data_IF_063970219347
#
_entry.id   IF_063970219347
#
_cell.length_a   1.000
_cell.length_b   1.000
_cell.length_c   1.000
_cell.angle_alpha   90.00
_cell.angle_beta   90.00
_cell.angle_gamma   90.00
#
_symmetry.space_group_name_H-M   'P 1'
#
loop_
_entity.id
_entity.type
_entity.pdbx_description
1 polymer ?
#
# COMPACT_ATOMS: atom_id res chain seq x y z
N UNK A 1 0.25 13.13 6.37
CA UNK A 1 -0.25 12.30 5.52
C UNK A 1 -1.43 12.39 4.81
N UNK A 2 -1.73 11.80 3.54
CA UNK A 2 -2.84 12.28 2.63
C UNK A 2 -3.88 11.10 3.07
N UNK A 3 -4.92 11.84 2.91
CA UNK A 3 -5.66 10.91 3.37
C UNK A 3 -6.89 11.14 2.09
N UNK A 4 -7.75 9.62 1.83
CA UNK A 4 -9.25 9.80 0.74
C UNK A 4 -9.67 10.82 0.99
N UNK A 5 -9.94 11.95 0.41
CA UNK A 5 -10.89 13.50 0.77
C UNK A 5 -12.52 12.63 1.20
N UNK A 6 -12.98 13.16 2.08
CA UNK A 6 -13.64 12.87 3.29
C UNK A 6 -15.56 13.16 2.18
N UNK A 7 -15.40 13.44 1.51
CA UNK A 7 -16.20 13.41 0.64
C UNK A 7 -16.24 12.43 -0.50
N UNK A 8 -15.22 11.62 -1.13
CA UNK A 8 -15.35 10.53 -1.73
C UNK A 8 -15.12 9.65 -1.28
N UNK A 9 -14.49 9.30 0.25
CA UNK A 9 -14.93 8.23 1.30
C UNK A 9 -16.28 8.14 1.20
N UNK A 10 -16.86 8.78 1.63
CA UNK A 10 -18.42 8.92 2.05
C UNK A 10 -19.14 8.32 0.20
N UNK A 11 -18.52 8.46 -0.61
CA UNK A 11 -19.15 8.29 -2.14
C UNK A 11 -18.92 6.50 -1.93
N UNK A 12 -17.79 6.52 -1.73
CA UNK A 12 -17.02 5.12 -2.06
C UNK A 12 -17.61 4.12 -0.90
N UNK A 13 -18.13 4.40 0.33
CA UNK A 13 -19.26 3.85 1.93
C UNK A 13 -20.20 3.60 0.91
N UNK A 14 -20.71 4.32 0.25
CA UNK A 14 -21.94 4.36 -0.42
C UNK A 14 -22.50 2.84 -1.47
N UNK A 15 -21.56 3.15 -2.20
CA UNK A 15 -20.61 2.05 -3.68
C UNK A 15 -20.67 0.84 -2.33
N UNK A 16 -20.04 0.52 -1.40
CA UNK A 16 -19.90 -0.74 -0.34
C UNK A 16 -21.22 -1.12 -0.73
N UNK A 17 -21.95 -0.52 0.06
CA UNK A 17 -23.67 -0.32 -0.03
C UNK A 17 -24.64 -0.70 -0.83
N UNK A 18 -24.43 -0.08 -1.79
CA UNK A 18 -25.42 -0.13 -2.96
C UNK A 18 -25.39 -1.24 -3.92
N UNK A 19 -24.06 -2.23 -3.68
CA UNK A 19 -23.48 -3.48 -4.62
C UNK A 19 -23.28 -4.24 -3.32
N UNK A 20 -23.42 -4.66 -2.33
CA UNK A 20 -22.85 -5.66 -1.13
C UNK A 20 -21.78 -5.53 -1.21
N UNK A 21 -20.54 -4.94 -1.38
CA UNK A 21 -19.13 -5.13 -1.73
C UNK A 21 -18.42 -5.65 -0.36
N UNK A 22 -17.56 -6.48 -0.70
CA UNK A 22 -16.71 -6.84 0.46
C UNK A 22 -15.63 -5.95 0.02
N UNK A 23 -14.87 -5.81 1.51
CA UNK A 23 -14.06 -4.60 1.40
C UNK A 23 -13.04 -4.86 2.85
N UNK A 24 -11.58 -3.53 2.35
CA UNK A 24 -11.20 -3.67 3.34
C UNK A 24 -10.82 -2.12 3.65
N UNK A 25 -10.76 -1.19 4.35
CA UNK A 25 -10.32 0.39 4.80
C UNK A 25 -9.69 0.34 5.78
N UNK A 26 -8.67 0.64 5.66
CA UNK A 26 -7.26 1.25 6.36
C UNK A 26 -7.65 2.72 7.31
N UNK A 27 -7.44 2.78 8.50
CA UNK A 27 -7.37 4.20 8.85
C UNK A 27 -5.69 4.09 9.70
N UNK A 28 -5.74 5.40 10.41
CA UNK A 28 -4.54 5.66 10.81
C UNK A 28 -4.05 4.59 11.91
N UNK A 29 -4.73 3.57 12.48
CA UNK A 29 -4.10 2.70 13.07
C UNK A 29 -5.10 1.05 12.82
N UNK A 30 -6.27 1.44 13.59
CA UNK A 30 -7.50 0.23 12.88
C UNK A 30 -7.91 0.38 11.77
N UNK A 31 -8.62 -0.59 11.22
CA UNK A 31 -9.14 -0.91 9.83
C UNK A 31 -10.32 -1.28 9.99
N UNK A 32 -11.14 -1.34 9.25
CA UNK A 32 -12.38 -2.03 8.93
C UNK A 32 -12.62 -2.86 7.81
N UNK A 33 -12.84 -4.01 8.14
CA UNK A 33 -12.73 -5.36 6.97
C UNK A 33 -14.10 -5.92 6.67
N UNK A 34 -15.14 -6.28 6.19
CA UNK A 34 -15.90 -6.99 5.53
C UNK A 34 -15.11 -7.75 4.21
N UNK A 35 -14.52 -8.71 4.64
CA UNK A 35 -13.72 -9.56 4.04
C UNK A 35 -13.48 -11.22 4.82
N UNK A 36 -14.03 -12.52 4.19
CA UNK A 36 -14.01 -13.27 4.89
C UNK A 36 -13.15 -14.10 5.60
N UNK A 37 -12.35 -14.31 6.81
CA UNK A 37 -11.34 -14.99 7.69
C UNK A 37 -10.61 -15.96 6.75
N UNK A 38 -11.14 -16.62 5.83
CA UNK A 38 -10.44 -17.43 5.04
C UNK A 38 -9.75 -16.82 4.02
N UNK A 39 -9.89 -15.59 3.89
CA UNK A 39 -9.30 -14.83 2.53
C UNK A 39 -7.85 -14.78 2.77
N UNK A 40 -7.08 -15.08 1.59
CA UNK A 40 -5.84 -14.78 2.08
C UNK A 40 -5.00 -13.32 2.68
N UNK A 41 -5.66 -12.17 2.21
CA UNK A 41 -5.73 -11.08 2.76
C UNK A 41 -6.10 -10.79 3.67
N UNK A 42 -6.40 -11.77 4.50
CA UNK A 42 -7.19 -11.12 6.13
C UNK A 42 -6.16 -11.56 6.85
N UNK A 43 -5.39 -12.39 7.04
CA UNK A 43 -3.97 -12.74 8.05
C UNK A 43 -3.06 -11.34 7.53
N UNK A 44 -2.93 -10.89 6.47
CA UNK A 44 -1.92 -9.64 5.89
C UNK A 44 -2.28 -8.45 6.84
N UNK A 45 -3.72 -7.99 7.21
CA UNK A 45 -3.97 -6.83 7.75
C UNK A 45 -3.65 -6.47 9.36
N UNK A 46 -3.35 -7.95 10.00
CA UNK A 46 -3.20 -7.46 11.21
C UNK A 46 -2.34 -8.94 11.75
N UNK A 47 -1.27 -8.81 11.32
CA UNK A 47 -0.90 -10.72 11.68
C UNK A 47 0.07 -10.29 13.32
N UNK A 48 0.04 -9.45 13.89
CA UNK A 48 0.73 -9.00 15.25
C UNK A 48 -0.66 -8.87 16.45
N UNK A 49 -2.37 -8.82 15.74
CA UNK A 49 -2.90 -8.35 16.62
C UNK A 49 -3.00 -7.39 17.07
N UNK A 50 -2.62 -6.14 16.55
CA UNK A 50 -2.76 -5.16 17.64
C UNK A 50 -3.38 -4.16 17.22
N UNK A 51 -4.31 -3.96 16.07
CA UNK A 51 -5.17 -3.64 15.58
C UNK A 51 -6.18 -3.81 15.68
N UNK A 52 -7.60 -3.10 15.98
CA UNK A 52 -8.71 -3.25 15.56
C UNK A 52 -9.70 -3.48 14.59
N UNK A 53 -10.63 -4.79 14.29
CA UNK A 53 -11.72 -4.34 12.87
C UNK A 53 -12.36 -3.31 13.22
N UNK A 54 -12.77 -2.61 13.09
CA UNK A 54 -13.81 -1.22 13.63
C UNK A 54 -15.08 -1.31 12.51
N UNK A 55 -16.35 -0.41 12.96
CA UNK A 55 -17.14 -0.16 12.12
C UNK A 55 -16.21 0.76 11.13
N UNK A 56 -16.91 0.52 9.74
CA UNK A 56 -16.17 2.16 8.74
C UNK A 56 -16.96 3.37 9.22
N UNK A 57 -18.03 3.75 10.31
CA UNK A 57 -18.24 4.99 10.52
C UNK A 57 -16.68 5.28 11.29
N UNK A 58 -16.22 4.38 12.56
CA UNK A 58 -15.25 5.04 12.76
C UNK A 58 -14.02 5.32 12.65
N UNK A 59 -13.86 4.72 11.24
CA UNK A 59 -12.79 5.45 10.12
C UNK A 59 -12.63 6.85 9.78
N UNK A 60 -11.66 7.69 10.43
CA UNK A 60 -12.31 8.96 9.97
C UNK A 60 -11.30 9.50 9.22
N UNK A 61 -9.72 9.05 8.90
CA UNK A 61 -8.69 9.34 8.62
C UNK A 61 -8.39 8.10 7.15
N UNK A 62 -9.35 7.92 6.30
CA UNK A 62 -8.99 6.77 5.43
C UNK A 62 -7.82 6.49 4.19
N UNK A 63 -6.89 6.09 4.87
CA UNK A 63 -5.28 5.94 3.73
C UNK A 63 -5.69 5.09 2.93
N UNK A 64 -6.32 3.55 2.83
CA UNK A 64 -6.52 2.48 1.35
C UNK A 64 -7.76 2.36 1.79
N UNK A 65 -8.37 2.60 0.96
CA UNK A 65 -9.63 1.40 0.16
C UNK A 65 -9.39 0.31 -0.68
N UNK A 66 -9.37 -1.16 -0.39
CA UNK A 66 -9.47 -2.51 -1.26
C UNK A 66 -11.25 -2.76 -1.42
N UNK A 67 -11.55 -2.62 -2.22
CA UNK A 67 -12.97 -3.04 -2.68
C UNK A 67 -12.95 -4.62 -3.57
N UNK A 68 -13.43 -5.15 -3.11
CA UNK A 68 -13.59 -7.01 -3.78
C UNK A 68 -14.98 -6.86 -4.47
N UNK A 69 -15.41 -7.15 -5.93
CA UNK A 69 -16.46 -7.47 -6.99
C UNK A 69 -17.14 -8.92 -6.62
N UNK A 70 -17.93 -9.45 -6.45
CA UNK A 70 -17.94 -10.89 -6.64
C UNK A 70 -18.74 -10.89 -8.51
N UNK A 71 -19.26 -10.27 -8.72
CA UNK A 71 -19.60 -10.37 -10.27
C UNK A 71 -19.02 -9.31 -11.39
N UNK A 72 -18.57 -9.71 -12.28
CA UNK A 72 -18.03 -8.87 -13.68
C UNK A 72 -18.92 -7.87 -13.78
N UNK A 73 -19.50 -8.12 -13.65
CA UNK A 73 -20.81 -6.94 -14.52
C UNK A 73 -20.59 -5.37 -13.24
N UNK A 74 -20.88 -6.01 -11.82
CA UNK A 74 -20.51 -5.07 -10.72
C UNK A 74 -18.85 -4.65 -11.02
N UNK A 75 -17.85 -5.05 -11.06
CA UNK A 75 -16.69 -5.05 -11.37
C UNK A 75 -16.45 -4.03 -12.72
N UNK A 76 -17.38 -4.48 -13.47
CA UNK A 76 -16.59 -2.96 -14.83
C UNK A 76 -17.40 -1.91 -14.10
N UNK A 77 -18.86 -2.02 -13.74
CA UNK A 77 -19.24 -0.54 -13.16
C UNK A 77 -18.55 0.11 -12.46
N UNK A 78 -17.94 -0.69 -11.53
CA UNK A 78 -16.76 0.24 -10.46
C UNK A 78 -15.64 0.66 -11.09
N UNK A 79 -15.52 0.06 -12.04
CA UNK A 79 -14.19 0.74 -13.01
C UNK A 79 -14.86 2.22 -13.79
N UNK A 80 -15.83 1.81 -14.36
CA UNK A 80 -16.19 3.20 -15.19
C UNK A 80 -16.20 4.30 -13.96
N UNK A 81 -16.58 3.85 -12.87
CA UNK A 81 -17.35 4.76 -12.10
C UNK A 81 -15.98 5.53 -11.44
N UNK A 82 -14.59 4.77 -11.32
CA UNK A 82 -13.53 5.28 -10.63
C UNK A 82 -12.62 6.13 -11.92
N UNK A 83 -12.95 5.95 -13.19
CA UNK A 83 -12.29 6.53 -14.11
C UNK A 83 -12.22 7.26 -13.76
N UNK A 84 -13.44 8.40 -13.62
CA UNK A 84 -13.63 9.52 -13.33
C UNK A 84 -13.12 10.44 -12.12
N UNK A 85 -12.46 9.62 -11.50
CA UNK A 85 -11.70 10.29 -10.15
C UNK A 85 -10.17 10.27 -10.20
N UNK A 86 -9.79 9.68 -11.58
CA UNK A 86 -8.16 9.58 -11.50
C UNK A 86 -7.25 10.85 -11.13
N UNK A 87 -7.91 11.70 -11.54
CA UNK A 87 -7.15 13.27 -11.12
C UNK A 87 -7.63 13.89 -9.78
N UNK A 88 -7.95 12.88 -9.07
CA UNK A 88 -8.19 13.27 -7.50
C UNK A 88 -7.93 12.32 -6.38
N UNK A 89 -8.02 10.51 -7.06
CA UNK A 89 -7.31 9.58 -6.31
C UNK A 89 -6.43 8.56 -7.09
N UNK A 90 -5.80 8.46 -6.40
CA UNK A 90 -4.88 6.94 -7.32
C UNK A 90 -5.47 5.56 -6.94
N UNK A 91 -5.91 4.57 -8.17
CA UNK A 91 -6.87 3.80 -8.28
C UNK A 91 -5.79 2.90 -9.00
N UNK A 92 -5.60 1.59 -8.28
CA UNK A 92 -5.07 0.25 -9.11
C UNK A 92 -6.00 -0.72 -9.57
N UNK A 93 -6.47 -1.45 -10.38
CA UNK A 93 -7.22 -2.11 -10.94
C UNK A 93 -6.71 -3.89 -10.95
N UNK A 94 -7.35 -4.37 -10.15
CA UNK A 94 -6.41 -6.37 -10.36
C UNK A 94 -7.24 -6.76 -11.22
N UNK A 95 -7.03 -7.13 -12.45
CA UNK A 95 -8.37 -7.98 -13.31
C UNK A 95 -8.46 -9.60 -12.93
N UNK A 96 -8.19 -10.44 -12.05
CA UNK A 96 -8.03 -11.51 -12.14
C UNK A 96 -8.44 -11.83 -10.53
N UNK A 97 -7.84 -10.67 -9.40
CA UNK A 97 -9.17 -11.16 -8.25
C UNK A 97 -10.68 -10.11 -8.32
N UNK A 98 -10.94 -9.33 -9.41
CA UNK A 98 -11.51 -8.53 -9.53
C UNK A 98 -11.35 -7.44 -8.19
N UNK A 99 -10.24 -6.95 -7.98
CA UNK A 99 -10.67 -5.80 -6.98
C UNK A 99 -9.62 -4.42 -7.35
N UNK A 100 -10.01 -3.70 -6.34
CA UNK A 100 -9.89 -2.31 -6.98
C UNK A 100 -9.39 -1.56 -5.70
N UNK A 101 -7.66 -1.22 -5.84
CA UNK A 101 -7.10 -0.68 -4.80
C UNK A 101 -7.04 0.80 -4.77
N UNK A 102 -7.59 1.99 -3.88
CA UNK A 102 -7.78 2.95 -3.76
C UNK A 102 -6.91 3.90 -2.38
N UNK A 103 -6.49 4.90 -3.00
CA UNK A 103 -5.74 5.86 -2.22
C UNK A 103 -5.77 6.94 -2.16
N UNK A 104 -5.50 8.13 -1.51
CA UNK A 104 -5.02 9.43 -1.99
C UNK A 104 -3.97 9.81 -2.94
N UNK A 105 -4.28 10.42 -4.17
CA UNK A 105 -3.58 11.08 -4.97
C UNK A 105 -2.02 10.96 -4.59
N UNK A 106 -1.33 10.46 -5.37
CA UNK A 106 0.18 10.76 -5.34
C UNK A 106 1.00 10.04 -4.48
N UNK A 107 0.19 9.63 -3.48
CA UNK A 107 0.49 8.88 -2.51
C UNK A 107 1.20 7.26 -2.97
N UNK A 108 2.82 7.51 -2.65
CA UNK A 108 3.94 6.45 -2.33
C UNK A 108 4.79 6.43 -1.40
N UNK A 109 5.26 5.23 -1.23
CA UNK A 109 6.69 5.18 -0.33
C UNK A 109 7.23 6.24 0.06
N UNK A 110 8.14 6.83 -1.59
CA UNK A 110 9.17 7.93 -1.99
C UNK A 110 8.15 8.95 -0.92
N UNK A 111 7.49 9.74 -1.61
CA UNK A 111 6.26 10.79 -1.10
C UNK A 111 5.80 10.77 0.09
N UNK A 112 5.34 10.23 0.98
CA UNK A 112 5.36 9.74 2.37
C UNK A 112 6.60 10.11 2.76
N UNK A 113 7.82 9.08 2.99
CA UNK A 113 8.70 9.55 3.46
C UNK A 113 9.46 10.81 3.38
N UNK A 114 9.48 12.03 2.20
CA UNK A 114 9.88 12.89 1.43
C UNK A 114 8.73 14.19 2.49
N UNK A 115 7.82 13.96 3.00
CA UNK A 115 6.68 14.74 3.90
C UNK A 115 7.47 14.45 5.17
N UNK A 116 7.58 13.45 5.38
CA UNK A 116 8.33 13.38 6.90
C UNK A 116 9.84 13.78 7.28
N UNK A 117 10.98 13.57 5.91
CA UNK A 117 12.28 14.18 6.11
C UNK A 117 12.27 15.28 5.79
N UNK A 118 11.45 15.84 4.68
CA UNK A 118 11.84 17.18 4.43
C UNK A 118 13.02 16.59 2.49
N UNK A 119 13.74 17.72 2.36
CA UNK A 119 15.09 17.61 1.69
C UNK A 119 16.09 16.69 2.55
N UNK A 120 15.72 15.57 3.57
CA UNK A 120 17.12 15.10 3.92
C UNK A 120 17.28 14.14 3.28
N UNK A 121 18.53 13.20 2.60
CA UNK A 121 19.08 11.92 2.46
C UNK A 121 18.41 11.01 3.23
N UNK A 122 18.49 9.85 2.56
CA UNK A 122 17.86 8.50 3.26
C UNK A 122 18.33 6.90 2.43
N UNK A 123 18.75 5.87 3.07
CA UNK A 123 19.32 4.87 2.47
C UNK A 123 17.67 3.99 2.65
N UNK A 124 17.52 3.41 1.54
CA UNK A 124 16.48 2.33 1.59
C UNK A 124 16.86 0.74 1.37
N UNK A 125 15.15 0.23 1.73
CA UNK A 125 15.42 -1.29 1.39
C UNK A 125 14.35 -1.35 1.63
N UNK A 126 14.23 -2.43 0.32
CA UNK A 126 13.37 -2.80 -0.48
C UNK A 126 12.94 -4.28 -1.18
N UNK A 127 11.63 -4.75 -1.49
CA UNK A 127 11.69 -6.20 -2.13
C UNK A 127 10.64 -6.22 -2.78
N UNK A 128 10.11 -5.11 -3.22
CA UNK A 128 8.58 -5.15 -3.87
C UNK A 128 8.42 -3.82 -4.85
N UNK A 129 7.45 -3.92 -6.04
CA UNK A 129 7.52 -3.10 -6.51
C UNK A 129 7.16 -1.60 -6.67
N UNK A 130 6.43 -1.99 -5.06
CA UNK A 130 5.64 -0.90 -4.34
C UNK A 130 6.87 0.04 -3.66
N UNK A 131 8.11 -0.71 -3.63
CA UNK A 131 9.65 -0.01 -3.14
C UNK A 131 10.27 0.55 -4.52
N UNK A 132 9.88 0.69 -5.44
CA UNK A 132 10.66 1.28 -6.66
C UNK A 132 11.03 2.62 -6.82
N UNK A 133 9.91 3.68 -6.56
CA UNK A 133 10.18 4.64 -6.35
C UNK A 133 11.04 5.29 -4.77
N UNK A 134 10.69 4.34 -4.08
CA UNK A 134 11.77 4.88 -2.47
C UNK A 134 12.94 4.56 -3.00
N UNK A 135 13.22 3.58 -3.97
CA UNK A 135 14.53 3.29 -3.89
C UNK A 135 15.56 3.67 -5.00
N UNK A 136 14.56 4.28 -5.74
CA UNK A 136 15.47 4.67 -7.00
C UNK A 136 15.52 6.90 -6.11
N UNK A 137 15.21 7.05 -5.69
CA UNK A 137 15.53 8.44 -4.77
C UNK A 137 16.03 8.38 -3.91
N UNK A 138 16.87 7.35 -3.50
CA UNK A 138 17.81 6.92 -2.17
C UNK A 138 19.21 7.05 -2.31
N UNK A 139 19.97 7.60 -1.78
CA UNK A 139 21.32 8.06 -1.99
C UNK A 139 21.99 7.00 -1.70
N UNK A 140 21.06 6.14 -1.41
CA UNK A 140 21.62 4.32 -1.51
C UNK A 140 20.55 3.49 -1.59
N UNK A 141 20.22 2.44 -2.49
CA UNK A 141 19.43 1.56 -2.07
C UNK A 141 19.88 0.04 -2.45
N UNK A 142 19.00 -0.69 -1.28
CA UNK A 142 19.22 -2.35 -1.63
C UNK A 142 18.23 -3.00 -1.86
N UNK A 143 17.81 -3.53 -2.91
CA UNK A 143 17.27 -4.57 -3.20
C UNK A 143 17.44 -5.92 -2.56
N UNK A 144 16.23 -6.03 -1.63
CA UNK A 144 16.21 -7.40 -0.73
C UNK A 144 15.53 -8.43 -1.68
N UNK A 145 16.07 -9.79 -2.05
CA UNK A 145 15.71 -10.76 -3.07
C UNK A 145 16.45 -11.80 -2.63
N UNK A 146 15.38 -13.21 -2.75
CA UNK A 146 15.99 -14.65 -2.90
C UNK A 146 16.79 -15.22 -4.16
N UNK A 147 16.31 -14.15 -5.05
CA UNK A 147 16.96 -14.50 -6.67
C UNK A 147 17.73 -13.43 -7.18
N UNK A 148 18.99 -14.28 -7.64
CA UNK A 148 19.87 -13.78 -8.43
C UNK A 148 19.19 -13.30 -10.01
N UNK A 149 18.59 -12.05 -10.56
CA UNK A 149 18.19 -11.79 -12.09
C UNK A 149 16.96 -11.36 -11.79
N UNK A 150 17.05 -10.10 -11.11
CA UNK A 150 16.07 -8.92 -11.61
C UNK A 150 16.71 -7.87 -12.66
N UNK A 151 16.17 -7.35 -13.86
CA UNK A 151 16.38 -6.87 -14.35
C UNK A 151 16.56 -5.36 -14.21
N UNK A 152 16.75 -4.72 -12.99
CA UNK A 152 16.87 -3.25 -12.51
C UNK A 152 17.51 -2.83 -11.92
N UNK A 153 18.04 -0.92 -12.31
CA UNK A 153 19.20 -0.73 -11.77
C UNK A 153 18.99 -0.27 -10.41
N UNK A 154 18.53 -1.17 -9.24
CA UNK A 154 19.20 -1.00 -7.65
C UNK A 154 20.85 -1.37 -7.96
N UNK A 155 21.16 -0.48 -6.67
CA UNK A 155 22.44 -0.17 -6.44
C UNK A 155 23.10 -1.27 -5.61
N UNK A 156 22.54 -1.85 -5.06
CA UNK A 156 22.82 -3.19 -4.36
C UNK A 156 21.99 -4.62 -4.32
N UNK A 157 22.15 -5.58 -4.40
CA UNK A 157 21.64 -6.91 -4.04
C UNK A 157 21.84 -7.60 -2.89
N UNK A 158 20.91 -7.54 -2.27
CA UNK A 158 21.03 -8.40 -0.81
C UNK A 158 19.99 -9.47 -0.31
N UNK A 159 20.55 -10.75 0.18
CA UNK A 159 19.59 -11.63 0.31
C UNK A 159 18.28 -11.57 1.04
N UNK A 160 17.47 -12.36 1.19
CA UNK A 160 16.01 -11.44 1.73
C UNK A 160 16.27 -12.27 3.27
N UNK A 161 16.81 -12.09 3.89
CA UNK A 161 16.72 -12.19 5.53
C UNK A 161 17.50 -11.63 5.93
N UNK A 162 17.33 -11.41 7.65
CA UNK A 162 17.20 -10.39 8.46
C UNK A 162 18.89 -10.45 9.02
N UNK A 163 20.15 -11.41 8.63
CA UNK A 163 21.10 -11.21 8.80
C UNK A 163 21.87 -10.55 7.74
N UNK A 164 21.26 -10.64 6.37
CA UNK A 164 21.83 -9.65 5.48
C UNK A 164 21.60 -8.32 5.60
N UNK A 165 20.41 -8.24 5.67
CA UNK A 165 19.97 -6.70 6.07
C UNK A 165 21.07 -6.13 7.21
N UNK A 166 21.20 -6.75 8.64
CA UNK A 166 21.69 -6.13 9.37
C UNK A 166 22.95 -6.19 9.42
N UNK A 167 23.97 -7.03 8.50
CA UNK A 167 25.49 -6.69 7.78
C UNK A 167 25.68 -5.40 6.98
N UNK A 168 24.92 -5.61 6.17
CA UNK A 168 24.74 -3.89 5.70
C UNK A 168 24.57 -2.82 6.90
N UNK A 169 23.70 -2.55 7.20
CA UNK A 169 23.74 -1.55 8.24
C UNK A 169 24.98 -1.87 9.18
N UNK A 170 25.40 -2.67 9.71
CA UNK A 170 26.88 -2.16 10.68
C UNK A 170 27.61 -2.04 9.59
N UNK A 171 28.12 -2.08 8.41
CA UNK A 171 28.98 -1.77 6.90
C UNK A 171 28.91 -0.44 7.20
N UNK A 172 27.49 -0.05 6.58
CA UNK A 172 26.94 1.72 6.84
C UNK A 172 27.36 2.40 7.83
N UNK A 173 27.34 1.86 9.31
CA UNK A 173 27.78 2.22 10.69
C UNK A 173 28.77 2.86 10.74
N UNK A 174 29.71 1.72 9.97
CA UNK A 174 31.20 1.64 10.18
C UNK A 174 32.05 2.57 8.99
N UNK A 175 31.27 2.85 8.25
CA UNK A 175 31.81 3.85 7.32
C UNK A 175 31.94 5.11 7.42
N UNK A 176 30.63 5.96 8.61
CA UNK A 176 30.77 6.77 8.64
C UNK A 176 31.26 7.05 9.80
N UNK A 177 32.03 6.86 10.32
CA UNK A 177 33.12 6.71 11.36
C UNK A 177 34.71 7.23 10.73
#
# INVERSE_FOLDING_TARGET
MAYIPNDLFEKIVKLISDYDLKYIIDGDFDYAANVSESHPIYRQLDPDGLAKNVKVAHIQHPIKVILFATEEKTFKALKQWFQSYEDVLSIHIHEVDHSIDITAININKHSTLKYMIGAQNYIAFGNDVNDTQLLNHAQQSFYVTGTSGCSEAYDVYIQNNAESVATVIEDLYLSEK
#
